data_IF_990890792365
#
_entry.id   IF_990890792365
#
_cell.length_a   1.000
_cell.length_b   1.000
_cell.length_c   1.000
_cell.angle_alpha   90.00
_cell.angle_beta   90.00
_cell.angle_gamma   90.00
#
_symmetry.space_group_name_H-M   'P 1'
#
loop_
_entity.id
_entity.type
_entity.pdbx_description
1 polymer ?
#
# COMPACT_ATOMS: atom_id res chain seq x y z
N UNK A 1 -12.24 31.58 26.63
CA UNK A 1 -10.55 30.94 26.61
C UNK A 1 -10.50 29.41 25.26
N UNK A 2 -11.20 28.92 25.45
CA UNK A 2 -10.94 27.76 24.38
C UNK A 2 -11.00 27.78 23.51
N UNK A 3 -12.33 27.98 22.96
CA UNK A 3 -12.18 28.37 21.30
C UNK A 3 -11.09 29.62 20.64
N UNK A 4 -10.57 30.16 21.34
CA UNK A 4 -9.31 31.14 20.85
C UNK A 4 -8.14 30.20 20.64
N UNK A 5 -7.97 29.03 21.47
CA UNK A 5 -6.76 27.99 21.43
C UNK A 5 -7.02 27.47 20.28
N UNK A 6 -8.50 26.78 19.48
CA UNK A 6 -8.74 26.12 18.26
C UNK A 6 -8.50 26.76 17.11
N UNK A 7 -9.10 28.15 17.24
CA UNK A 7 -8.99 29.04 16.18
C UNK A 7 -7.68 29.39 15.44
N UNK A 8 -6.63 29.29 16.51
CA UNK A 8 -5.25 29.18 16.34
C UNK A 8 -4.49 28.52 16.06
N UNK A 9 -4.70 27.22 16.61
CA UNK A 9 -4.16 25.83 16.33
C UNK A 9 -4.73 25.21 14.69
N UNK A 10 -5.56 25.90 14.22
CA UNK A 10 -6.18 25.38 12.72
C UNK A 10 -5.69 26.36 11.84
N UNK A 11 -5.21 27.79 12.36
CA UNK A 11 -4.79 28.71 11.27
C UNK A 11 -4.12 28.22 9.89
N UNK A 12 -4.37 28.86 8.97
CA UNK A 12 -3.67 28.11 7.41
C UNK A 12 -4.36 26.74 7.30
N UNK A 13 -4.98 26.04 8.02
CA UNK A 13 -5.74 25.09 7.50
C UNK A 13 -6.99 24.96 6.73
N UNK A 14 -7.15 24.62 5.58
CA UNK A 14 -8.33 24.48 4.60
C UNK A 14 -9.79 24.16 5.30
N UNK A 15 -10.52 24.92 5.32
CA UNK A 15 -11.85 24.38 6.28
C UNK A 15 -12.34 23.17 5.75
N UNK A 16 -12.42 22.61 4.87
CA UNK A 16 -12.81 21.28 4.34
C UNK A 16 -12.24 20.17 5.21
N UNK A 17 -10.50 20.51 5.41
CA UNK A 17 -9.71 19.89 5.98
C UNK A 17 -10.38 19.93 7.79
N UNK A 18 -10.53 20.81 8.10
CA UNK A 18 -11.25 21.34 9.84
C UNK A 18 -12.43 20.06 9.59
N UNK A 19 -13.63 20.49 8.68
CA UNK A 19 -14.74 19.73 9.14
C UNK A 19 -14.29 18.24 8.86
N UNK A 20 -13.38 17.46 7.86
CA UNK A 20 -13.33 16.31 7.63
C UNK A 20 -12.82 15.87 8.96
N UNK A 21 -11.80 16.56 10.32
CA UNK A 21 -11.44 16.25 11.14
C UNK A 21 -12.24 16.30 12.14
N UNK A 22 -13.18 17.26 12.24
CA UNK A 22 -14.67 17.38 13.54
C UNK A 22 -15.10 16.24 13.18
N UNK A 23 -15.48 15.79 11.93
CA UNK A 23 -16.17 14.47 11.41
C UNK A 23 -15.88 13.00 12.54
N UNK A 24 -14.20 12.88 11.89
CA UNK A 24 -13.46 11.83 12.49
C UNK A 24 -13.30 11.78 14.49
N UNK A 25 -13.32 13.25 14.91
CA UNK A 25 -13.57 13.14 16.36
C UNK A 25 -15.26 12.61 16.76
N UNK A 26 -16.25 13.20 16.53
CA UNK A 26 -17.30 13.20 16.77
C UNK A 26 -18.09 11.77 16.32
N UNK A 27 -17.27 11.35 15.07
CA UNK A 27 -17.59 9.59 14.68
C UNK A 27 -16.39 8.50 15.58
N UNK A 28 -15.91 9.14 16.37
CA UNK A 28 -15.29 7.91 17.28
C UNK A 28 -14.18 7.46 16.18
N UNK A 29 -13.70 7.96 15.60
CA UNK A 29 -12.46 7.26 14.21
C UNK A 29 -11.17 7.69 14.13
N UNK A 30 -10.85 8.31 15.37
CA UNK A 30 -9.35 9.32 15.68
C UNK A 30 -8.76 8.39 17.20
N UNK A 31 -7.98 7.47 16.36
CA UNK A 31 -7.34 6.36 17.63
C UNK A 31 -6.82 7.29 18.60
N UNK A 32 -7.27 6.35 19.79
CA UNK A 32 -6.84 7.17 21.25
C UNK A 32 -7.83 7.97 21.60
N UNK A 33 -8.76 8.37 21.36
CA UNK A 33 -9.30 9.56 21.22
C UNK A 33 -11.22 8.94 21.95
N UNK A 34 -11.60 9.64 23.32
CA UNK A 34 -12.98 8.99 23.85
C UNK A 34 -13.51 10.40 23.28
N UNK A 35 -14.33 9.59 22.53
CA UNK A 35 -15.85 10.38 22.11
C UNK A 35 -16.61 11.41 23.04
N UNK A 36 -16.27 10.97 23.71
CA UNK A 36 -17.60 11.54 25.10
C UNK A 36 -17.26 13.17 25.39
N UNK A 37 -15.69 13.14 25.20
CA UNK A 37 -15.04 14.38 25.33
C UNK A 37 -14.61 15.24 24.40
N UNK A 38 -14.48 16.84 24.40
CA UNK A 38 -13.90 17.09 23.40
C UNK A 38 -11.88 16.97 22.98
N UNK A 39 -11.84 16.99 21.29
CA UNK A 39 -10.41 16.74 21.89
C UNK A 39 -9.54 18.36 22.58
N UNK A 40 -8.40 17.47 22.35
CA UNK A 40 -7.32 19.41 22.81
C UNK A 40 -6.85 19.54 21.42
N UNK A 41 -7.19 21.24 21.86
CA UNK A 41 -6.57 22.09 20.47
C UNK A 41 -5.62 21.67 19.43
N UNK A 42 -4.32 20.89 19.65
CA UNK A 42 -3.44 20.60 19.52
C UNK A 42 -3.67 18.93 18.79
N UNK A 43 -4.56 17.95 19.63
CA UNK A 43 -4.79 16.92 18.60
C UNK A 43 -5.83 17.27 17.33
N UNK A 44 -7.05 18.09 17.96
CA UNK A 44 -7.41 18.45 16.79
C UNK A 44 -7.06 19.09 15.34
N UNK A 45 -5.73 20.28 15.87
CA UNK A 45 -5.04 20.48 14.54
C UNK A 45 -4.30 19.70 14.00
N UNK A 46 -3.41 18.61 14.68
CA UNK A 46 -2.70 17.32 14.25
C UNK A 46 -3.64 16.45 13.44
N UNK A 47 -4.67 16.05 13.64
CA UNK A 47 -5.68 15.07 12.76
C UNK A 47 -6.66 16.15 11.56
N UNK A 48 -6.67 17.28 11.59
CA UNK A 48 -6.72 18.67 10.19
C UNK A 48 -5.60 18.67 9.89
N UNK A 49 -4.30 18.46 9.54
CA UNK A 49 -3.47 19.00 8.96
C UNK A 49 -2.63 16.84 8.21
N UNK A 50 -3.23 16.34 8.61
CA UNK A 50 -3.37 14.96 8.37
C UNK A 50 -4.65 14.70 7.22
N UNK A 51 -5.75 15.43 7.43
CA UNK A 51 -6.75 15.59 6.27
C UNK A 51 -6.53 16.43 5.13
N UNK A 52 -5.78 17.62 5.75
CA UNK A 52 -5.02 18.07 4.46
C UNK A 52 -4.39 17.77 3.32
N UNK A 53 -2.78 16.90 4.35
CA UNK A 53 -1.89 16.13 3.49
C UNK A 53 -3.06 15.03 2.50
N UNK A 54 -4.09 14.23 3.21
CA UNK A 54 -4.58 13.10 2.03
C UNK A 54 -5.74 14.25 1.14
N UNK A 55 -6.20 15.23 1.22
CA UNK A 55 -6.78 16.09 0.61
C UNK A 55 -5.71 16.22 -0.87
N UNK A 56 -4.73 16.85 -0.13
CA UNK A 56 -3.45 17.30 -1.32
C UNK A 56 -3.27 15.87 -2.37
N UNK A 57 -2.85 15.04 -1.71
CA UNK A 57 -3.03 13.74 -2.43
C UNK A 57 -3.32 13.03 -3.53
N UNK A 58 -5.32 13.22 -2.72
CA UNK A 58 -6.33 12.96 -3.51
C UNK A 58 -6.29 13.92 -4.82
N UNK A 59 -6.05 15.20 -4.60
CA UNK A 59 -6.18 16.17 -5.60
C UNK A 59 -4.94 16.37 -6.71
N UNK A 60 -4.12 15.75 -6.22
CA UNK A 60 -2.68 15.27 -6.93
C UNK A 60 -3.15 14.91 -8.77
N UNK A 61 -2.75 15.72 -9.58
CA UNK A 61 -3.01 15.23 -11.03
C UNK A 61 -2.51 13.26 -11.15
N UNK A 62 -3.70 12.53 -11.91
CA UNK A 62 -3.19 11.22 -12.40
C UNK A 62 -2.30 11.74 -13.18
N UNK A 63 -0.36 11.61 -13.18
CA UNK A 63 0.29 11.21 -14.04
C UNK A 63 -0.03 9.96 -14.78
N UNK A 64 -0.11 10.00 -15.86
CA UNK A 64 -0.23 8.87 -17.34
C UNK A 64 0.76 8.45 -16.50
N UNK A 65 0.62 6.60 -16.94
CA UNK A 65 1.27 5.78 -16.92
C UNK A 65 2.59 5.85 -18.17
N UNK A 66 3.90 5.60 -18.22
CA UNK A 66 4.32 5.82 -18.87
C UNK A 66 4.18 4.79 -19.93
N UNK A 67 4.57 4.47 -21.19
CA UNK A 67 3.76 3.92 -22.47
C UNK A 67 4.82 2.32 -22.18
N UNK A 68 4.01 1.08 -21.90
CA UNK A 68 4.19 -0.17 -21.77
C UNK A 68 5.54 -0.52 -22.79
N UNK A 69 6.56 -0.45 -22.09
CA UNK A 69 7.65 -0.49 -23.24
C UNK A 69 7.64 -2.68 -24.05
N UNK A 70 7.13 -2.54 -25.11
CA UNK A 70 7.46 -3.92 -25.96
C UNK A 70 8.16 -4.81 -25.20
N UNK A 71 7.64 -5.61 -24.30
CA UNK A 71 8.60 -6.64 -23.72
C UNK A 71 8.59 -7.94 -24.54
N UNK A 72 10.14 -8.75 -24.71
CA UNK A 72 9.95 -9.50 -25.74
C UNK A 72 8.90 -10.58 -25.56
N UNK A 73 8.43 -11.39 -26.73
CA UNK A 73 7.62 -11.98 -26.26
C UNK A 73 7.85 -13.33 -25.84
N UNK A 74 7.61 -13.64 -24.44
CA UNK A 74 7.61 -15.25 -23.63
C UNK A 74 7.59 -16.14 -24.28
N UNK A 75 8.05 -17.29 -24.94
CA UNK A 75 7.86 -18.28 -25.84
C UNK A 75 6.59 -19.14 -24.75
N UNK A 76 6.00 -19.78 -25.69
CA UNK A 76 5.06 -20.19 -24.70
C UNK A 76 5.10 -21.16 -24.06
N UNK A 77 6.18 -22.43 -24.41
CA UNK A 77 6.60 -23.53 -23.87
C UNK A 77 7.24 -23.04 -21.90
N UNK A 78 7.78 -21.89 -22.07
CA UNK A 78 8.23 -21.37 -20.77
C UNK A 78 7.57 -20.74 -19.85
N UNK A 79 6.32 -20.39 -20.67
CA UNK A 79 4.47 -19.72 -19.80
C UNK A 79 3.93 -20.81 -19.02
N UNK A 80 3.97 -22.24 -20.32
CA UNK A 80 3.13 -23.36 -19.90
C UNK A 80 4.11 -23.61 -18.46
N UNK A 81 5.98 -24.15 -18.76
CA UNK A 81 6.42 -24.31 -16.97
C UNK A 81 6.34 -23.75 -15.95
N UNK A 82 6.26 -22.25 -16.22
CA UNK A 82 6.10 -21.26 -14.96
C UNK A 82 4.28 -21.67 -14.36
N UNK A 83 3.43 -22.06 -15.29
CA UNK A 83 2.18 -23.00 -14.51
C UNK A 83 2.25 -23.65 -14.01
N UNK A 84 2.26 -24.95 -14.83
CA UNK A 84 2.56 -25.67 -14.11
C UNK A 84 3.78 -25.83 -13.16
N UNK A 85 5.02 -25.12 -12.70
CA UNK A 85 5.48 -25.02 -11.50
C UNK A 85 4.83 -24.58 -10.56
N UNK A 86 4.00 -23.40 -10.63
CA UNK A 86 3.16 -22.43 -9.70
C UNK A 86 2.23 -23.71 -9.19
N UNK A 87 1.32 -24.30 -10.17
CA UNK A 87 0.47 -25.52 -9.74
C UNK A 87 1.30 -26.76 -9.00
N UNK A 88 2.60 -26.71 -8.43
CA UNK A 88 3.01 -27.48 -7.34
C UNK A 88 3.71 -28.67 -8.33
N UNK A 89 4.17 -28.66 -9.81
CA UNK A 89 4.90 -29.47 -10.47
C UNK A 89 6.22 -29.62 -10.68
N UNK A 90 6.68 -30.72 -9.77
CA UNK A 90 8.40 -30.58 -9.45
C UNK A 90 8.92 -30.79 -10.68
N UNK A 91 8.71 -31.80 -11.53
CA UNK A 91 9.41 -31.59 -12.92
C UNK A 91 9.67 -30.28 -13.89
N UNK A 92 8.59 -29.43 -13.80
CA UNK A 92 8.56 -28.20 -14.21
C UNK A 92 9.72 -27.32 -13.65
N UNK A 93 9.49 -27.08 -11.72
CA UNK A 93 10.63 -26.54 -11.37
C UNK A 93 11.72 -27.16 -11.56
N UNK A 94 11.94 -28.17 -12.18
CA UNK A 94 13.70 -28.48 -12.31
C UNK A 94 14.14 -28.32 -13.79
N UNK A 95 12.97 -28.39 -14.75
CA UNK A 95 13.08 -27.97 -16.12
C UNK A 95 13.39 -26.24 -16.04
N UNK A 96 12.58 -25.72 -15.20
CA UNK A 96 12.84 -23.99 -14.64
C UNK A 96 14.72 -24.23 -14.60
N UNK A 97 14.80 -24.55 -13.53
CA UNK A 97 15.82 -24.65 -12.98
C UNK A 97 17.34 -24.71 -13.69
N UNK A 98 17.25 -25.49 -14.64
CA UNK A 98 17.95 -25.62 -15.69
C UNK A 98 17.91 -24.73 -16.87
N UNK A 99 17.05 -24.22 -17.24
CA UNK A 99 16.88 -23.19 -18.16
C UNK A 99 17.27 -21.58 -17.74
N UNK A 100 17.36 -21.32 -16.00
CA UNK A 100 17.72 -20.47 -15.74
C UNK A 100 18.09 -20.60 -14.52
N UNK A 101 20.03 -20.79 -14.96
CA UNK A 101 20.61 -21.47 -12.84
C UNK A 101 21.16 -20.08 -12.42
N UNK A 102 20.71 -18.81 -13.07
CA UNK A 102 21.45 -17.77 -12.09
C UNK A 102 20.27 -17.29 -11.63
N UNK A 103 19.18 -17.75 -11.44
CA UNK A 103 17.81 -17.78 -10.92
C UNK A 103 18.01 -17.82 -9.26
N UNK A 104 18.17 -17.01 -8.47
CA UNK A 104 18.34 -17.68 -7.13
C UNK A 104 16.30 -18.30 -6.60
N UNK A 105 15.76 -17.33 -6.88
CA UNK A 105 14.15 -18.21 -6.92
C UNK A 105 13.88 -19.04 -7.34
N UNK A 106 14.43 -19.58 -8.76
CA UNK A 106 13.97 -20.74 -9.59
C UNK A 106 14.84 -21.80 -8.95
N UNK A 107 16.05 -21.58 -8.56
CA UNK A 107 16.94 -22.34 -7.92
C UNK A 107 16.46 -22.78 -6.46
N UNK A 108 16.47 -22.12 -5.81
CA UNK A 108 15.52 -21.99 -4.53
C UNK A 108 14.05 -23.43 -4.53
N UNK A 109 13.06 -22.59 -5.54
CA UNK A 109 12.09 -23.54 -5.58
C UNK A 109 12.15 -25.09 -6.10
N UNK A 110 13.35 -25.48 -6.67
CA UNK A 110 13.85 -26.78 -7.16
C UNK A 110 13.93 -27.16 -5.88
N UNK A 111 14.54 -27.08 -5.37
CA UNK A 111 15.50 -27.49 -4.14
C UNK A 111 14.56 -27.76 -2.57
N UNK A 112 13.01 -26.72 -2.63
CA UNK A 112 12.14 -26.83 -1.97
C UNK A 112 11.20 -28.15 -2.40
N UNK A 113 11.08 -28.44 -3.76
CA UNK A 113 10.20 -29.50 -4.50
C UNK A 113 11.22 -30.74 -4.25
N UNK A 114 12.61 -30.85 -4.12
CA UNK A 114 13.76 -31.84 -4.02
C UNK A 114 13.49 -32.50 -1.90
N UNK A 115 13.25 -31.44 -1.31
CA UNK A 115 13.56 -31.16 0.30
C UNK A 115 11.72 -32.23 0.69
N UNK A 116 10.67 -31.91 -0.02
CA UNK A 116 9.52 -32.75 0.44
C UNK A 116 9.44 -33.83 0.10
N UNK A 117 10.52 -34.87 0.11
CA UNK A 117 10.36 -36.08 -0.26
C UNK A 117 10.89 -36.63 1.05
N UNK A 118 12.30 -36.03 1.66
CA UNK A 118 12.60 -36.71 3.04
C UNK A 118 11.73 -36.90 4.21
#
# INVERSE_FOLDING_TARGET
>A
MQIRAYLVAIDGIPAEAVWRAAKLFLSGKVRDHNRAFAPSAASFAEIARQQQAVMTAQNRPRVEAPPEQPQPKVAAYKMRLLRQAANGSRSAKRALAEMFPDNPVIARAARDAQEAVG
#
